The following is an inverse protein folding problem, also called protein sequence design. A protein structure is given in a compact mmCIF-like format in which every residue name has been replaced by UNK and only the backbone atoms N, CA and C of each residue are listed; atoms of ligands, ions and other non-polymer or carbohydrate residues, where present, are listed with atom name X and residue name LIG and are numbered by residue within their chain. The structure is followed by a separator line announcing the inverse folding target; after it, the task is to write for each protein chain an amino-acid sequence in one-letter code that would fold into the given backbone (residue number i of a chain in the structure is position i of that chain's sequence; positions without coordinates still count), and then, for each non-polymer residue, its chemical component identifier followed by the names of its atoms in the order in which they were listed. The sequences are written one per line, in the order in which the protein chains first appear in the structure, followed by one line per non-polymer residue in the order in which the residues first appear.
data_IF_115426690401
#
_entry.id   IF_115426690401
#
_cell.length_a   1.000
_cell.length_b   1.000
_cell.length_c   1.000
_cell.angle_alpha   90.00
_cell.angle_beta   90.00
_cell.angle_gamma   90.00
#
_symmetry.space_group_name_H-M   'P 1'
#
loop_
_entity.id
_entity.type
_entity.pdbx_description
1 polymer ?
#
# COMPACT_ATOMS: atom_id res chain seq x y z
N UNK A 1 17.21 0.49 -15.48
CA UNK A 1 17.16 1.59 -13.93
C UNK A 1 16.72 1.48 -12.86
N UNK A 2 16.46 0.28 -12.34
CA UNK A 2 15.36 0.26 -11.64
C UNK A 2 16.40 -0.74 -10.76
N UNK A 3 17.03 -1.15 -10.64
CA UNK A 3 18.36 -2.24 -9.83
C UNK A 3 18.93 -1.70 -8.76
N UNK A 4 19.12 -0.39 -8.80
CA UNK A 4 19.93 0.26 -7.76
C UNK A 4 19.46 1.04 -6.59
N UNK A 5 18.28 1.11 -6.85
CA UNK A 5 17.57 1.25 -5.07
C UNK A 5 16.96 -0.05 -4.46
N UNK A 6 16.99 -1.27 -4.96
CA UNK A 6 16.45 -2.13 -4.54
C UNK A 6 17.56 -2.80 -3.49
N UNK A 7 19.33 -2.24 -3.87
CA UNK A 7 20.07 -2.88 -3.06
C UNK A 7 20.46 -2.41 -1.55
N UNK A 8 20.14 -0.89 -1.48
CA UNK A 8 19.57 0.03 -0.64
C UNK A 8 18.69 -0.12 0.32
N UNK A 9 17.40 -0.31 -0.46
CA UNK A 9 16.31 -0.62 0.63
C UNK A 9 16.44 -1.45 1.84
N UNK A 10 16.22 -2.80 1.21
CA UNK A 10 16.66 -3.87 2.14
C UNK A 10 17.26 -3.68 3.16
N UNK A 11 18.42 -2.85 3.55
CA UNK A 11 19.12 -2.71 5.00
C UNK A 11 18.58 -1.63 5.49
N UNK A 12 17.82 -0.62 4.91
CA UNK A 12 17.45 0.46 5.53
C UNK A 12 15.65 0.07 6.27
N UNK A 13 14.95 -0.87 5.50
CA UNK A 13 14.11 -1.30 5.67
C UNK A 13 14.36 -2.23 7.04
N UNK A 14 15.57 -3.35 7.18
CA UNK A 14 15.68 -4.09 8.15
C UNK A 14 15.63 -3.05 9.62
N UNK A 15 16.62 -1.71 9.55
CA UNK A 15 17.60 -1.29 10.30
C UNK A 15 15.71 -0.66 10.97
N UNK A 16 14.75 0.52 10.12
CA UNK A 16 13.45 0.70 10.89
C UNK A 16 12.57 -0.03 11.28
N UNK A 17 12.56 -1.37 10.45
CA UNK A 17 11.57 -2.69 11.48
C UNK A 17 12.44 -2.88 13.20
N UNK A 18 13.47 -3.15 13.16
CA UNK A 18 14.49 -3.39 14.25
C UNK A 18 14.44 -2.11 15.22
N UNK A 19 14.07 -0.73 14.95
CA UNK A 19 13.84 0.09 15.33
C UNK A 19 12.48 0.48 15.74
N UNK A 20 11.30 -0.09 16.00
CA UNK A 20 10.26 -0.35 15.79
C UNK A 20 9.73 0.91 14.92
N UNK A 21 10.33 1.53 13.85
CA UNK A 21 9.60 2.69 13.82
C UNK A 21 9.26 2.71 12.09
N UNK A 22 8.88 1.58 11.61
CA UNK A 22 8.20 1.07 10.54
C UNK A 22 7.14 0.27 11.33
N UNK A 23 6.14 1.29 11.53
CA UNK A 23 4.54 1.06 12.20
C UNK A 23 3.50 0.46 10.98
N UNK A 24 2.85 -0.49 11.15
CA UNK A 24 1.99 -1.03 10.38
C UNK A 24 0.95 0.33 9.84
N UNK A 25 0.78 1.28 10.19
CA UNK A 25 0.17 2.47 9.82
C UNK A 25 0.97 3.12 8.57
N UNK A 26 2.37 3.37 8.97
CA UNK A 26 3.55 3.85 8.10
C UNK A 26 3.29 2.54 6.55
N UNK A 27 3.31 1.49 7.12
CA UNK A 27 2.95 0.15 5.88
C UNK A 27 1.73 1.00 4.96
N UNK A 28 0.93 0.48 5.83
CA UNK A 28 -0.64 1.17 4.87
C UNK A 28 -0.32 2.37 4.07
N UNK A 29 0.52 3.73 4.86
CA UNK A 29 0.61 4.83 4.41
C UNK A 29 1.49 4.65 2.72
N UNK A 30 2.12 3.90 3.13
CA UNK A 30 3.42 3.69 1.86
C UNK A 30 2.55 2.95 0.66
N UNK A 31 1.82 1.87 1.34
CA UNK A 31 0.89 1.51 0.26
C UNK A 31 0.31 1.89 -0.63
N UNK A 32 -0.58 3.37 0.43
CA UNK A 32 -1.46 4.12 -0.38
C UNK A 32 -0.91 5.01 -1.24
N UNK A 33 0.12 5.87 -1.24
CA UNK A 33 1.45 6.27 -2.19
C UNK A 33 1.87 6.05 -3.49
N UNK A 34 1.53 3.92 -3.48
CA UNK A 34 2.16 3.59 -4.41
C UNK A 34 3.47 3.13 -4.17
N UNK A 35 4.15 3.39 -3.12
CA UNK A 35 5.50 2.84 -2.85
C UNK A 35 5.75 1.45 -3.09
N UNK A 36 5.28 0.90 -3.99
CA UNK A 36 5.25 -0.37 -3.40
C UNK A 36 6.31 -1.44 -3.34
N UNK A 37 7.36 -1.03 -3.53
CA UNK A 37 8.30 -1.61 -3.83
C UNK A 37 9.17 -1.77 -1.75
N UNK A 38 8.95 -0.10 -1.03
CA UNK A 38 8.36 -0.47 0.35
C UNK A 38 7.90 -1.39 0.91
N UNK A 39 6.84 -1.42 0.68
CA UNK A 39 6.27 -2.64 1.36
C UNK A 39 6.31 -3.65 1.09
N UNK A 40 6.61 -3.91 0.08
CA UNK A 40 7.41 -5.65 -0.76
C UNK A 40 8.76 -6.07 0.22
N UNK A 41 9.44 -4.86 0.48
CA UNK A 41 10.62 -5.25 1.14
C UNK A 41 10.36 -5.45 2.52
N UNK A 42 9.45 -4.33 3.07
CA UNK A 42 8.79 -4.82 4.02
C UNK A 42 8.19 -5.64 4.66
N UNK A 43 7.58 -6.70 3.58
CA UNK A 43 6.61 -7.65 4.13
C UNK A 43 7.34 -8.98 3.93
N UNK A 44 8.79 -9.01 2.83
CA UNK A 44 9.16 -9.60 2.84
C UNK A 44 10.40 -10.13 4.34
N UNK A 45 11.01 -9.01 4.65
CA UNK A 45 11.41 -8.91 5.85
C UNK A 45 10.69 -9.38 7.01
N UNK A 46 9.55 -9.08 7.22
CA UNK A 46 8.48 -9.20 8.35
C UNK A 46 8.12 -10.78 8.01
N UNK A 47 7.91 -11.30 7.33
CA UNK A 47 7.85 -12.89 6.56
C UNK A 47 8.80 -13.73 6.60
N UNK A 48 10.37 -13.00 6.87
CA UNK A 48 11.29 -14.16 6.63
C UNK A 48 11.64 -14.63 5.55
N UNK A 49 11.17 -14.02 3.98
CA UNK A 49 11.63 -14.34 2.93
C UNK A 49 12.31 -13.24 1.85
N UNK A 50 12.63 -13.96 0.88
CA UNK A 50 13.09 -13.10 -0.47
C UNK A 50 12.15 -12.03 -0.73
N UNK A 51 13.12 -11.18 -1.31
CA UNK A 51 11.89 -10.10 -1.65
C UNK A 51 11.09 -10.68 -3.31
N UNK A 52 12.05 -11.08 -4.11
CA UNK A 52 11.47 -12.01 -5.42
C UNK A 52 10.62 -13.12 -4.56
N UNK A 53 10.20 -13.33 -3.92
CA UNK A 53 9.36 -14.69 -3.18
C UNK A 53 7.98 -14.15 -2.71
N UNK A 54 8.73 -12.76 -2.26
CA UNK A 54 6.90 -11.42 -1.80
C UNK A 54 7.01 -11.21 -3.19
N UNK A 55 7.50 -10.36 -4.31
CA UNK A 55 6.59 -9.82 -5.35
C UNK A 55 5.55 -10.90 -5.84
N UNK A 56 6.80 -12.54 -6.08
CA UNK A 56 5.52 -13.50 -6.66
C UNK A 56 4.47 -13.37 -6.24
N UNK A 57 4.43 -13.49 -4.86
CA UNK A 57 3.01 -13.43 -4.05
C UNK A 57 2.33 -12.48 -3.91
N UNK A 58 2.66 -11.61 -3.56
CA UNK A 58 1.84 -10.00 -3.62
C UNK A 58 1.06 -9.68 -5.34
N UNK A 59 1.73 -9.90 -6.25
CA UNK A 59 1.24 -9.60 -7.59
C UNK A 59 0.98 -10.67 -8.40
N UNK A 60 1.16 -12.28 -8.18
CA UNK A 60 0.93 -13.17 -8.20
C UNK A 60 -0.57 -13.77 -8.66
N UNK A 61 -1.02 -15.35 -8.54
CA UNK A 61 -2.34 -15.68 -8.40
C UNK A 61 -2.77 -15.27 -7.52
N UNK A 62 -4.38 -15.02 -7.01
CA UNK A 62 -5.23 -14.37 -6.05
C UNK A 62 -5.44 -15.76 -5.01
N UNK A 63 -5.19 -15.05 -3.84
CA UNK A 63 -5.23 -15.63 -2.59
C UNK A 63 -3.38 -15.95 -2.01
N UNK A 64 -2.86 -16.21 -2.68
CA UNK A 64 -1.29 -16.11 -2.56
C UNK A 64 -0.36 -14.73 -1.38
N UNK A 65 -1.33 -13.51 -1.72
CA UNK A 65 -0.90 -12.56 -0.42
C UNK A 65 -1.37 -12.84 0.55
N UNK A 66 -2.80 -13.34 0.99
CA UNK A 66 -3.46 -14.01 2.38
C UNK A 66 -2.50 -14.52 2.88
N UNK A 67 -1.38 -15.99 2.93
CA UNK A 67 -0.92 -16.69 3.16
C UNK A 67 0.28 -15.38 3.85
N UNK A 68 1.21 -14.99 2.52
CA UNK A 68 2.48 -14.08 2.83
C UNK A 68 2.11 -12.79 4.05
N UNK A 69 0.87 -12.46 3.85
CA UNK A 69 0.09 -10.92 5.22
C UNK A 69 -0.10 -12.05 6.36
N UNK A 70 -0.40 -13.60 6.53
CA UNK A 70 -0.58 -14.23 7.72
C UNK A 70 0.92 -14.55 8.18
N UNK A 71 1.77 -14.85 7.32
CA UNK A 71 3.32 -14.88 7.86
C UNK A 71 4.21 -13.63 8.17
N UNK A 72 4.00 -12.39 7.44
CA UNK A 72 4.49 -11.30 7.66
C UNK A 72 4.10 -10.95 9.50
N UNK A 73 3.12 -11.42 9.59
CA UNK A 73 2.31 -11.20 11.29
C UNK A 73 1.92 -9.49 11.18
N UNK A 74 1.63 -9.12 10.41
CA UNK A 74 0.53 -7.70 10.29
C UNK A 74 -0.30 -7.83 10.80
N UNK A 75 -1.15 -6.81 11.26
CA UNK A 75 -2.46 -6.93 11.43
C UNK A 75 -3.57 -7.39 10.63
N UNK A 76 -4.83 -7.96 10.92
CA UNK A 76 -5.74 -8.52 10.08
C UNK A 76 -6.35 -7.39 9.40
N UNK A 77 -6.60 -5.87 10.19
CA UNK A 77 -7.54 -5.04 9.95
C UNK A 77 -6.04 -4.12 8.42
N UNK A 78 -5.22 -4.73 8.31
CA UNK A 78 -4.56 -4.03 7.20
C UNK A 78 -4.64 -5.01 5.63
N UNK A 79 -4.77 -6.20 5.96
CA UNK A 79 -4.90 -6.66 4.93
C UNK A 79 -5.73 -6.54 3.39
N UNK A 80 -7.08 -6.00 3.83
CA UNK A 80 -7.41 -5.05 2.74
C UNK A 80 -7.06 -4.75 1.84
N UNK A 81 -6.69 -3.49 2.59
CA UNK A 81 -5.82 -2.26 2.13
C UNK A 81 -4.90 -2.77 1.34
N UNK A 82 -3.76 -3.57 2.06
CA UNK A 82 -2.60 -3.87 1.01
C UNK A 82 -2.85 -4.89 -0.04
N UNK A 83 -4.35 -5.41 0.02
CA UNK A 83 -4.38 -6.39 -0.88
C UNK A 83 -4.73 -5.01 -2.21
N UNK A 84 -6.15 -4.45 -1.80
CA UNK A 84 -6.03 -3.47 -2.70
C UNK A 84 -5.03 -2.78 -3.67
N UNK A 85 -3.92 -2.35 -2.95
CA UNK A 85 -2.64 -1.86 -3.47
C UNK A 85 -2.19 -2.36 -4.38
N UNK A 86 -1.88 -3.81 -3.89
CA UNK A 86 -1.09 -5.33 -4.57
C UNK A 86 -2.22 -5.54 -5.95
N UNK A 87 -3.42 -4.82 -6.16
CA UNK A 87 -3.87 -5.11 -7.12
C UNK A 87 -4.18 -4.07 -8.02
N UNK A 88 -3.98 -2.95 -7.25
CA UNK A 88 -4.03 -1.51 -8.57
C UNK A 88 -2.31 -1.66 -9.48
N UNK A 89 -1.48 -2.34 -8.41
CA UNK A 89 -0.20 -1.89 -9.01
C UNK A 89 -0.09 -3.28 -9.77
N UNK A 90 -0.52 -4.18 -9.65
CA UNK A 90 -0.97 -5.68 -10.74
C UNK A 90 -1.31 -4.99 -12.57
N UNK A 91 -2.37 -4.05 -11.94
CA UNK A 91 -3.61 -3.69 -13.03
C UNK A 91 -2.47 -2.94 -13.55
N UNK A 92 -2.34 -1.78 -13.09
CA UNK A 92 -0.79 -1.17 -13.45
C UNK A 92 -0.14 -1.64 -14.37
N UNK A 93 0.98 -2.76 -13.91
CA UNK A 93 2.00 -3.55 -14.73
C UNK A 93 1.47 -3.77 -16.15
N UNK A 94 0.38 -4.74 -15.90
CA UNK A 94 -0.34 -5.19 -16.59
C UNK A 94 -1.01 -4.43 -18.04
N UNK A 95 -1.58 -2.91 -17.95
CA UNK A 95 -2.04 -2.62 -18.70
C UNK A 95 -0.40 -1.45 -18.96
N UNK A 96 0.77 -1.05 -18.50
CA UNK A 96 2.24 -0.35 -18.90
C UNK A 96 1.37 1.23 -18.78
N UNK A 97 0.66 1.13 -17.81
CA UNK A 97 0.56 2.52 -17.32
C UNK A 97 1.16 3.06 -16.18
N UNK A 98 2.28 4.14 -15.63
CA UNK A 98 2.45 4.47 -14.55
C UNK A 98 1.30 5.49 -14.13
N UNK A 99 1.27 5.25 -12.65
CA UNK A 99 -0.16 6.27 -12.15
C UNK A 99 0.82 7.32 -11.30
N UNK A 100 0.82 8.63 -11.17
CA UNK A 100 0.70 9.69 -9.83
C UNK A 100 0.61 8.86 -8.64
N UNK A 101 1.04 9.01 -7.50
CA UNK A 101 1.24 8.54 -6.02
C UNK A 101 -0.24 9.21 -5.42
N UNK A 102 -1.05 10.20 -6.75
CA UNK A 102 -2.52 10.61 -6.43
C UNK A 102 -3.15 9.56 -7.11
N UNK A 103 -3.33 9.59 -8.54
CA UNK A 103 -4.20 8.53 -9.00
C UNK A 103 -4.02 7.61 -8.22
N UNK A 104 -2.68 6.65 -8.22
CA UNK A 104 -2.20 5.44 -7.56
C UNK A 104 -3.59 5.24 -6.12
N UNK A 105 -3.52 5.99 -5.33
CA UNK A 105 -4.22 6.53 -3.85
C UNK A 105 -5.57 6.57 -4.10
N UNK A 106 -6.60 7.47 -5.38
CA UNK A 106 -7.52 7.00 -5.18
C UNK A 106 -8.00 5.61 -6.32
N UNK A 107 -7.42 5.22 -7.15
CA UNK A 107 -7.65 4.08 -7.33
C UNK A 107 -7.83 2.94 -6.84
N UNK A 108 -7.06 3.06 -5.47
CA UNK A 108 -7.17 2.11 -4.52
C UNK A 108 -8.19 2.05 -3.53
N UNK A 109 -8.62 3.45 -3.05
CA UNK A 109 -9.68 4.15 -2.35
C UNK A 109 -11.08 3.68 -2.84
N UNK A 110 -10.95 3.61 -4.18
CA UNK A 110 -12.27 3.32 -5.19
C UNK A 110 -12.38 1.31 -5.19
N UNK A 111 -11.01 1.11 -5.29
CA UNK A 111 -11.45 -0.54 -5.22
C UNK A 111 -11.22 -0.82 -3.64
N UNK A 112 -11.36 -0.14 -2.83
CA UNK A 112 -11.11 -0.41 -1.19
C UNK A 112 -13.20 -0.40 -1.37
N UNK A 113 -13.59 0.90 -1.05
CA UNK A 113 -15.08 0.83 -1.01
C UNK A 113 -15.94 -0.06 -2.15
N UNK A 114 -15.14 -0.28 -3.02
CA UNK A 114 -16.08 -1.25 -3.70
C UNK A 114 -16.15 -2.66 -3.41
N UNK A 115 -15.26 -3.13 -2.47
CA UNK A 115 -14.84 -4.53 -1.61
C UNK A 115 -15.32 -4.62 -0.51
N UNK A 116 -16.00 -3.27 0.01
CA UNK A 116 -16.17 -2.72 1.41
C UNK A 116 -17.62 -3.67 0.96
N UNK A 117 -18.24 -3.03 0.41
CA UNK A 117 -19.58 -3.62 0.08
C UNK A 117 -20.22 -4.97 0.47
N UNK A 118 -18.75 -5.96 -0.14
CA UNK A 118 -18.78 -7.36 0.01
C UNK A 118 -18.16 -8.14 0.93
N UNK A 119 -17.66 -7.14 2.18
CA UNK A 119 -17.48 -8.02 3.26
C UNK A 119 -18.36 -7.78 4.61
N UNK A 120 -18.18 -9.08 5.27
CA UNK A 120 -18.74 -9.60 6.30
C UNK A 120 -19.03 -8.26 7.41
N UNK A 121 -20.08 -8.01 7.50
CA UNK A 121 -20.61 -7.19 8.47
C UNK A 121 -19.99 -7.07 9.42
N UNK A 122 -19.22 -7.80 10.04
CA UNK A 122 -18.14 -7.90 11.52
C UNK A 122 -16.71 -7.70 11.14
N UNK A 123 -16.58 -7.76 9.53
CA UNK A 123 -14.73 -7.12 9.49
C UNK A 123 -15.26 -5.61 9.20
N UNK A 124 -16.38 -4.79 8.69
CA UNK A 124 -16.80 -3.80 8.35
C UNK A 124 -16.03 -2.38 8.88
N UNK A 125 -16.61 -2.35 10.01
CA UNK A 125 -15.70 -0.99 11.09
C UNK A 125 -14.43 -1.11 11.08
N UNK A 126 -13.37 -2.23 11.31
CA UNK A 126 -12.54 -1.87 11.03
C UNK A 126 -11.54 -1.37 9.87
N UNK A 127 -12.29 -2.11 9.05
CA UNK A 127 -12.16 -1.39 7.44
C UNK A 127 -11.63 0.09 7.25
N UNK A 128 -13.15 0.21 7.72
CA UNK A 128 -13.15 2.12 7.89
C UNK A 128 -12.35 3.05 8.45
N UNK A 129 -11.65 2.51 9.36
CA UNK A 129 -10.80 3.00 10.44
C UNK A 129 -9.75 3.79 9.62
N UNK A 130 -9.46 2.79 8.73
CA UNK A 130 -8.22 3.13 7.52
C UNK A 130 -8.51 4.31 6.16
N UNK A 131 -9.50 3.10 6.03
CA UNK A 131 -9.77 4.05 5.17
C UNK A 131 -10.41 5.28 4.77
N UNK A 132 -11.20 5.74 5.96
CA UNK A 132 -11.22 7.05 6.49
C UNK A 132 -10.59 8.05 6.78
N UNK A 133 -9.60 7.23 7.58
CA UNK A 133 -8.24 8.30 7.85
C UNK A 133 -7.21 8.67 6.55
N UNK A 134 -7.11 8.08 5.57
CA UNK A 134 -6.46 7.87 4.63
C UNK A 134 -7.50 8.79 3.43
N UNK A 135 -8.49 8.67 3.65
CA UNK A 135 -9.21 9.28 2.49
C UNK A 135 -9.33 10.88 2.86
N UNK A 136 -9.19 11.13 4.46
CA UNK A 136 -9.64 12.40 4.82
C UNK A 136 -8.31 13.46 4.34
N UNK A 137 -7.22 12.60 4.79
CA UNK A 137 -5.49 12.94 4.48
C UNK A 137 -5.74 13.26 3.07
N UNK A 138 -6.10 12.37 2.36
CA UNK A 138 -5.99 12.95 0.92
C UNK A 138 -6.69 13.92 0.46
N UNK A 139 -7.50 14.11 0.65
CA UNK A 139 -8.69 15.30 -0.05
C UNK A 139 -8.40 16.53 0.74
N UNK A 140 -7.28 16.42 2.00
CA UNK A 140 -6.85 17.26 2.96
C UNK A 140 -5.48 18.18 1.82
N UNK A 141 -4.69 17.17 1.26
CA UNK A 141 -3.69 16.97 0.37
C UNK A 141 -4.26 17.66 -1.45
N UNK A 142 -5.36 17.31 -1.97
CA UNK A 142 -5.64 17.56 -2.63
C UNK A 142 -6.25 19.20 -2.78
N UNK A 143 -6.66 19.07 -1.55
CA UNK A 143 -7.80 20.64 -1.14
C UNK A 143 -6.13 21.45 -1.39
N UNK A 144 -5.49 21.30 -0.32
CA UNK A 144 -4.11 22.11 -0.20
C UNK A 144 -3.49 22.39 -1.22
N UNK A 145 -3.36 21.51 -2.56
CA UNK A 145 -2.59 21.66 -3.74
C UNK A 145 -3.36 22.76 -4.49
N UNK A 146 -4.66 22.11 -4.49
CA UNK A 146 -5.72 23.75 -5.67
C UNK A 146 -5.37 24.70 -4.74
N UNK A 147 -5.59 24.88 -3.51
CA UNK A 147 -5.77 26.54 -3.37
C UNK A 147 -3.88 26.95 -3.61
N UNK A 148 -3.34 25.96 -3.59
CA UNK A 148 -1.65 26.69 -3.84
C UNK A 148 -1.62 26.93 -5.19
N UNK A 149 -2.57 26.16 -6.43
CA UNK A 149 -2.27 26.14 -7.64
C UNK A 149 -3.39 27.71 -8.10
N UNK A 150 -4.39 27.70 -7.22
CA UNK A 150 -5.31 28.86 -7.40
C UNK A 150 -4.56 30.34 -7.24
N UNK A 151 -3.35 30.16 -5.95
CA UNK A 151 -2.89 31.46 -5.31
C UNK A 151 -1.63 31.58 -6.16
N UNK A 152 -0.85 30.95 -7.81
CA UNK A 152 -0.26 30.80 -7.84
C UNK A 152 -0.43 31.47 -9.53
N UNK A 153 -2.22 31.77 -9.80
CA UNK A 153 -2.95 32.25 -11.02
C UNK A 153 -3.16 33.45 -10.79
N UNK A 154 -3.20 34.02 -9.69
CA UNK A 154 -4.04 35.15 -8.93
C UNK A 154 -2.55 36.26 -9.56
#
# INVERSE_FOLDING_TARGET
LTHAGGAKLAPAVAALVDGEMLTPAIIVRAACLGAMDVVVHTVAYLAGISVKRAEAMMFGRRGSFRKLHAKSGLPQSCYWTLQAACDVAREQAEDGITLSADDFGRRMIETLLTRYEALPLAERPKQLDYVGRFAADRARLIANRIRADLARAA
#
